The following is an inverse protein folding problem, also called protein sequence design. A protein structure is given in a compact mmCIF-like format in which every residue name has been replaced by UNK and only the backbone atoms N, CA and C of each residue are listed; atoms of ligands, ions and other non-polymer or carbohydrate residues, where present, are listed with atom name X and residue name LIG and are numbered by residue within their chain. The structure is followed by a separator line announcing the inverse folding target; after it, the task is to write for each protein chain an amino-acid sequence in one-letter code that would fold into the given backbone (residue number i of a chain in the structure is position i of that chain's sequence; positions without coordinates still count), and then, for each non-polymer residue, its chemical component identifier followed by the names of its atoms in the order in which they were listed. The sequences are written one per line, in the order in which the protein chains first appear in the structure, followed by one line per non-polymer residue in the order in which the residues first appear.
data_IF_996398581983
#
_entry.id   IF_996398581983
#
_cell.length_a   1.000
_cell.length_b   1.000
_cell.length_c   1.000
_cell.angle_alpha   90.00
_cell.angle_beta   90.00
_cell.angle_gamma   90.00
#
_symmetry.space_group_name_H-M   'P 1'
#
loop_
_entity.id
_entity.type
_entity.pdbx_description
1 polymer ?
#
# COMPACT_ATOMS: atom_id res chain seq x y z
N UNK A 1 15.75 8.81 -18.46
CA UNK A 1 15.32 9.02 -17.63
C UNK A 1 14.71 7.63 -17.23
N UNK A 2 15.15 6.94 -15.25
CA UNK A 2 14.87 6.27 -15.13
C UNK A 2 13.14 6.29 -14.70
N UNK A 3 12.00 5.47 -14.84
CA UNK A 3 10.74 5.44 -15.05
C UNK A 3 10.86 5.56 -12.90
N UNK A 4 9.75 6.17 -12.44
CA UNK A 4 9.82 6.65 -11.75
C UNK A 4 8.09 5.67 -10.78
N UNK A 5 8.02 5.09 -12.06
CA UNK A 5 6.45 4.18 -11.42
C UNK A 5 6.89 3.14 -11.37
N UNK A 6 6.59 2.66 -10.00
CA UNK A 6 6.30 1.31 -9.02
C UNK A 6 5.44 0.56 -9.30
N UNK A 7 5.28 -0.86 -9.55
CA UNK A 7 4.01 -1.75 -9.11
C UNK A 7 4.45 -2.48 -8.25
N UNK A 8 3.36 -2.58 -7.50
CA UNK A 8 3.24 -3.65 -6.45
C UNK A 8 1.49 -4.98 -7.02
N UNK A 9 1.63 -5.71 -7.76
CA UNK A 9 0.68 -6.63 -8.29
C UNK A 9 0.82 -7.99 -8.34
N UNK A 10 1.66 -8.53 -6.50
CA UNK A 10 1.40 -9.13 -5.78
C UNK A 10 1.61 -9.78 -4.54
N UNK A 11 1.19 -10.75 -4.25
CA UNK A 11 1.41 -11.01 -2.68
C UNK A 11 2.53 -9.76 -1.85
N UNK A 12 2.13 -9.43 -1.19
CA UNK A 12 2.49 -8.69 -0.46
C UNK A 12 3.83 -9.73 0.64
N UNK A 13 5.21 -10.14 0.46
CA UNK A 13 6.35 -11.09 1.37
C UNK A 13 7.27 -10.39 1.38
N UNK A 14 8.33 -10.92 2.04
CA UNK A 14 9.65 -10.65 2.60
C UNK A 14 10.50 -10.26 1.16
N UNK A 15 10.17 -10.18 -0.11
CA UNK A 15 11.15 -10.29 -1.10
C UNK A 15 10.13 -9.28 -2.42
N UNK A 16 9.16 -9.40 -1.92
CA UNK A 16 8.36 -8.42 -3.16
C UNK A 16 8.74 -6.84 -1.98
N UNK A 17 8.41 -7.41 -0.83
CA UNK A 17 8.39 -5.52 0.18
C UNK A 17 9.88 -4.97 0.30
N UNK A 18 11.04 -5.99 -0.23
CA UNK A 18 12.51 -5.42 -0.06
C UNK A 18 12.71 -5.22 -1.27
N UNK A 19 12.34 -5.67 -2.47
CA UNK A 19 12.44 -4.91 -3.85
C UNK A 19 11.70 -3.65 -3.21
N UNK A 20 10.84 -3.65 -3.51
CA UNK A 20 10.04 -2.42 -3.62
C UNK A 20 10.66 -1.07 -2.45
N UNK A 21 10.99 -1.45 -0.83
CA UNK A 21 11.48 -0.47 -0.67
C UNK A 21 13.30 -0.38 -0.69
N UNK A 22 13.98 -1.03 -1.85
CA UNK A 22 15.30 -0.74 -2.34
C UNK A 22 14.90 -0.16 -3.36
N UNK A 23 14.02 0.34 -4.23
CA UNK A 23 13.45 1.00 -5.34
C UNK A 23 12.95 2.00 -4.96
N UNK A 24 12.17 2.61 -3.88
CA UNK A 24 11.68 3.67 -2.85
C UNK A 24 12.90 3.90 -2.80
N UNK A 25 13.91 3.71 -1.89
CA UNK A 25 15.28 4.15 -1.36
C UNK A 25 15.98 4.62 -2.64
N UNK A 26 15.79 4.36 -3.90
CA UNK A 26 17.09 4.31 -5.04
C UNK A 26 16.28 5.67 -5.51
N UNK A 27 15.19 5.45 -6.26
CA UNK A 27 14.33 5.76 -7.14
C UNK A 27 14.53 7.91 -5.59
N UNK A 28 14.36 8.05 -4.44
CA UNK A 28 14.63 9.20 -3.78
C UNK A 28 16.17 9.43 -3.84
N UNK A 29 16.95 8.76 -3.80
CA UNK A 29 18.77 9.09 -4.15
C UNK A 29 19.23 9.60 -5.36
N UNK A 30 18.39 8.73 -6.20
CA UNK A 30 18.32 10.04 -7.44
C UNK A 30 17.91 11.20 -7.66
N UNK A 31 16.19 11.32 -7.25
CA UNK A 31 16.23 12.57 -7.26
C UNK A 31 15.04 12.86 -6.03
N UNK A 32 15.38 13.09 -5.27
CA UNK A 32 14.13 13.09 -3.82
C UNK A 32 13.37 14.29 -4.36
N UNK A 33 13.28 15.68 -5.59
CA UNK A 33 12.45 16.19 -5.32
C UNK A 33 11.17 15.91 -6.48
N UNK A 34 11.81 14.49 -7.29
CA UNK A 34 10.67 14.46 -8.33
C UNK A 34 9.85 12.95 -7.73
N UNK A 35 8.49 13.35 -7.78
CA UNK A 35 7.39 12.33 -7.64
C UNK A 35 8.05 11.05 -7.71
N UNK A 36 7.26 9.64 -7.06
CA UNK A 36 6.98 8.26 -7.41
C UNK A 36 5.80 8.23 -7.54
N UNK A 37 5.39 7.23 -8.60
CA UNK A 37 3.97 6.46 -8.81
C UNK A 37 3.70 5.21 -8.63
N UNK A 38 3.16 4.70 -7.09
CA UNK A 38 3.32 3.34 -6.70
C UNK A 38 1.75 3.21 -7.08
N UNK A 39 1.54 2.17 -7.99
CA UNK A 39 0.18 1.40 -8.42
C UNK A 39 0.33 0.44 -7.70
N UNK A 40 -0.90 -0.04 -7.36
CA UNK A 40 -1.21 -1.28 -6.89
C UNK A 40 -2.34 -2.37 -6.91
N UNK A 41 -2.12 -3.28 -7.42
CA UNK A 41 -2.89 -4.54 -7.44
C UNK A 41 -2.76 -6.01 -6.46
N UNK A 42 -3.08 -5.61 -5.35
CA UNK A 42 -2.65 -6.92 -4.43
C UNK A 42 -3.72 -6.90 -2.92
N UNK A 43 -3.83 -8.25 -3.02
CA UNK A 43 -4.18 -8.69 -2.05
C UNK A 43 -3.89 -8.66 -0.41
N UNK A 44 -2.82 -7.65 -0.08
CA UNK A 44 -1.96 -7.67 0.81
C UNK A 44 -1.02 -9.38 1.27
N UNK A 45 -0.89 -9.11 2.32
CA UNK A 45 0.06 -10.12 2.81
C UNK A 45 0.85 -9.78 3.77
N UNK A 46 2.17 -9.73 4.04
CA UNK A 46 3.19 -9.92 5.09
C UNK A 46 2.72 -8.61 5.39
N UNK A 47 2.25 -8.28 7.15
CA UNK A 47 2.32 -7.35 8.21
C UNK A 47 3.48 -6.56 8.30
N UNK A 48 4.42 -7.25 8.50
CA UNK A 48 6.13 -6.84 8.56
C UNK A 48 6.27 -6.47 7.24
N UNK A 49 6.19 -6.87 6.04
CA UNK A 49 6.60 -6.25 5.18
C UNK A 49 5.81 -4.80 4.54
N UNK A 50 4.11 -4.44 4.78
CA UNK A 50 3.38 -3.70 4.42
C UNK A 50 4.02 -2.65 5.25
N UNK A 51 4.10 -2.82 6.74
CA UNK A 51 4.80 -1.66 7.22
C UNK A 51 6.18 -1.29 6.85
N UNK A 52 7.20 -2.13 6.79
CA UNK A 52 8.68 -1.68 6.36
C UNK A 52 8.36 -0.92 4.55
N UNK A 53 7.31 -1.09 3.90
CA UNK A 53 7.19 -0.46 2.59
C UNK A 53 6.44 0.85 3.33
N UNK A 54 5.17 0.72 4.36
CA UNK A 54 5.02 2.12 4.96
C UNK A 54 5.86 3.03 5.46
N UNK A 55 6.85 2.30 6.05
CA UNK A 55 7.44 3.46 7.02
C UNK A 55 8.74 4.10 5.90
N UNK A 56 9.30 3.05 4.73
CA UNK A 56 9.89 3.66 3.67
C UNK A 56 8.98 5.16 2.91
N UNK A 57 7.88 5.00 2.69
CA UNK A 57 7.21 5.79 2.21
C UNK A 57 7.38 6.98 3.17
N UNK A 58 7.01 6.85 4.58
CA UNK A 58 6.89 7.84 5.43
C UNK A 58 8.83 8.46 5.47
N UNK A 59 9.63 7.88 5.30
CA UNK A 59 10.82 8.26 5.18
C UNK A 59 11.76 8.92 4.39
N UNK A 60 10.93 8.67 3.09
CA UNK A 60 11.77 8.95 1.94
C UNK A 60 11.64 10.45 1.43
N UNK A 61 12.09 11.31 1.20
CA UNK A 61 11.33 13.30 0.54
C UNK A 61 10.76 13.16 -0.63
N UNK A 62 10.83 12.11 -1.50
CA UNK A 62 9.89 12.07 -2.73
C UNK A 62 8.86 11.95 -2.11
N UNK A 63 8.07 12.97 -2.95
CA UNK A 63 6.45 12.37 -2.89
C UNK A 63 5.75 10.98 -3.57
N UNK A 64 5.26 10.07 -2.66
CA UNK A 64 4.88 9.17 -3.24
C UNK A 64 3.70 8.82 -3.06
N UNK A 65 2.91 8.99 -4.80
CA UNK A 65 1.61 8.46 -5.24
C UNK A 65 1.17 7.95 -5.17
N UNK A 66 -0.16 7.32 -4.53
CA UNK A 66 -0.46 5.60 -4.99
C UNK A 66 -1.59 5.85 -5.40
N UNK A 67 -2.09 4.38 -6.31
CA UNK A 67 -2.54 4.06 -7.36
C UNK A 67 -3.37 2.70 -7.37
N UNK A 68 -4.57 2.63 -6.86
CA UNK A 68 -4.99 1.41 -7.16
C UNK A 68 -5.82 1.00 -8.08
N UNK A 69 -5.30 0.08 -9.16
CA UNK A 69 -5.95 -0.71 -10.93
C UNK A 69 -7.25 -1.36 -10.01
N UNK A 70 -7.14 -2.15 -9.82
CA UNK A 70 -8.13 -3.32 -9.80
C UNK A 70 -8.63 -3.60 -7.73
N UNK A 71 -7.71 -4.06 -7.31
CA UNK A 71 -7.49 -4.28 -6.04
C UNK A 71 -6.43 -3.86 -4.63
N UNK A 72 -7.06 -3.32 -3.93
CA UNK A 72 -6.61 -3.12 -2.66
C UNK A 72 -6.62 -3.96 -1.22
N UNK A 73 -6.18 -5.07 -1.05
CA UNK A 73 -6.85 -5.55 0.18
C UNK A 73 -5.64 -5.72 1.60
N UNK A 74 -6.37 -5.51 2.45
CA UNK A 74 -5.32 -5.94 3.67
C UNK A 74 -4.05 -5.02 3.71
N UNK A 75 -3.10 -5.39 3.71
CA UNK A 75 -1.58 -4.18 3.97
C UNK A 75 -1.69 -3.65 2.60
N UNK A 76 -2.30 -4.04 1.41
CA UNK A 76 -2.39 -3.38 0.12
C UNK A 76 -3.14 -2.34 0.22
N UNK A 77 -4.38 -1.88 0.88
CA UNK A 77 -5.43 -0.95 1.23
C UNK A 77 -4.44 0.39 2.26
N UNK A 78 -3.72 -0.50 3.40
CA UNK A 78 -2.78 0.26 4.38
C UNK A 78 -2.16 1.06 3.49
N UNK A 79 -1.18 0.71 2.09
CA UNK A 79 0.24 1.07 1.97
C UNK A 79 -0.79 2.04 0.83
N UNK A 80 -1.77 1.82 0.42
CA UNK A 80 -2.77 2.88 -0.77
C UNK A 80 -3.09 3.94 0.30
N UNK A 81 -3.34 4.07 1.36
CA UNK A 81 -4.04 4.92 2.14
C UNK A 81 -2.58 5.98 3.37
N UNK A 82 -1.26 5.17 2.62
CA UNK A 82 -0.11 5.90 3.12
C UNK A 82 0.50 7.05 1.84
N UNK A 83 -0.03 6.64 0.51
CA UNK A 83 0.63 8.10 -0.84
C UNK A 83 0.01 9.30 -0.25
N UNK A 84 0.72 9.96 -0.50
CA UNK A 84 0.90 11.46 -0.10
C UNK A 84 -0.98 12.19 -0.24
N UNK A 85 -1.07 12.78 0.52
CA UNK A 85 -2.62 13.22 1.03
C UNK A 85 -2.84 14.24 -0.46
N UNK A 86 -4.17 14.26 -0.99
CA UNK A 86 -4.66 14.57 -2.48
C UNK A 86 -3.75 13.89 -3.44
N UNK A 87 -3.02 12.57 -3.32
CA UNK A 87 -2.47 11.79 -4.37
C UNK A 87 -2.77 10.39 -4.52
N UNK A 88 -3.97 10.17 -3.64
CA UNK A 88 -4.26 8.80 -3.35
C UNK A 88 -5.11 8.42 -4.42
N UNK A 89 -5.01 7.98 -5.27
CA UNK A 89 -6.24 7.32 -6.09
C UNK A 89 -6.98 5.77 -6.33
N UNK A 90 -7.46 5.65 -7.26
CA UNK A 90 -8.22 4.62 -7.79
C UNK A 90 -9.01 4.78 -9.15
N UNK A 91 -9.36 3.48 -9.83
CA UNK A 91 -9.87 2.98 -10.91
C UNK A 91 -11.43 3.27 -10.65
N UNK A 92 -12.23 3.27 -10.92
CA UNK A 92 -13.90 3.07 -11.24
C UNK A 92 -14.88 1.99 -10.67
N UNK A 93 -13.59 0.92 -10.90
CA UNK A 93 -14.15 -0.25 -10.76
C UNK A 93 -13.22 -1.10 -9.40
N UNK A 94 -11.79 -0.09 -8.80
CA UNK A 94 -11.42 -1.00 -7.71
C UNK A 94 -12.02 -0.88 -6.98
N UNK A 95 -11.78 -2.17 -5.99
CA UNK A 95 -12.21 -2.39 -4.51
C UNK A 95 -11.19 -2.54 -3.76
N UNK A 96 -11.29 -1.63 -2.33
CA UNK A 96 -10.68 -1.41 -1.57
C UNK A 96 -11.15 -2.16 -0.14
N UNK A 97 -10.46 -3.28 0.49
CA UNK A 97 -10.53 -3.88 1.28
C UNK A 97 -9.86 -3.87 2.71
N UNK A 98 -10.74 -3.31 3.59
CA UNK A 98 -9.76 -2.97 4.89
C UNK A 98 -10.03 -4.45 6.03
N UNK A 99 -9.25 -4.58 6.61
CA UNK A 99 -9.66 -6.07 7.80
C UNK A 99 -8.66 -5.74 8.60
N UNK A 100 -8.81 -6.69 9.56
CA UNK A 100 -7.62 -6.90 11.00
C UNK A 100 -6.76 -7.77 10.75
N UNK A 101 -5.57 -7.25 10.65
CA UNK A 101 -4.88 -8.41 10.85
C UNK A 101 -4.77 -9.73 11.45
N UNK A 102 -4.52 -10.84 10.32
CA UNK A 102 -4.38 -11.87 11.10
C UNK A 102 -3.38 -12.67 10.99
N UNK A 103 -3.07 -14.12 11.97
CA UNK A 103 -2.11 -14.38 12.27
C UNK A 103 -2.29 -15.63 11.75
N UNK A 104 -0.95 -16.58 11.63
CA UNK A 104 -1.09 -17.86 11.69
C UNK A 104 -1.16 -18.28 13.58
N UNK A 105 -1.71 -19.51 13.33
CA UNK A 105 -1.50 -20.04 15.32
C UNK A 105 -1.46 -21.87 14.59
N UNK A 106 -0.54 -21.95 14.88
CA UNK A 106 0.41 -23.18 15.18
C UNK A 106 -0.30 -23.92 16.38
N UNK A 107 0.04 -25.46 16.53
CA UNK A 107 0.14 -26.00 17.83
C UNK A 107 0.89 -25.47 18.70
N UNK A 108 1.00 -24.80 19.77
CA UNK A 108 2.11 -24.34 20.34
C UNK A 108 1.42 -24.31 22.28
N UNK A 109 2.25 -24.15 22.97
CA UNK A 109 1.99 -24.11 23.97
C UNK A 109 1.33 -23.06 24.54
N UNK A 110 0.27 -23.09 25.58
CA UNK A 110 -1.06 -22.03 26.43
C UNK A 110 -0.14 -20.75 26.47
N UNK A 111 1.03 -20.65 27.35
CA UNK A 111 1.72 -19.64 27.57
C UNK A 111 2.81 -18.75 26.24
N UNK A 112 2.78 -19.52 25.01
CA UNK A 112 3.20 -19.01 24.10
C UNK A 112 2.09 -18.50 23.13
N UNK A 113 1.30 -19.09 23.01
CA UNK A 113 -0.11 -18.20 22.60
C UNK A 113 -0.49 -17.09 23.02
N UNK A 114 -0.36 -16.85 24.48
CA UNK A 114 -0.83 -15.31 25.35
C UNK A 114 0.51 -15.00 25.02
N UNK A 115 1.29 -14.93 24.80
CA UNK A 115 1.93 -14.17 24.19
C UNK A 115 1.81 -13.61 22.96
N UNK A 116 1.84 -14.36 21.58
CA UNK A 116 1.76 -14.02 20.44
C UNK A 116 0.22 -13.33 20.33
N UNK A 117 -0.72 -13.82 20.79
CA UNK A 117 -2.22 -12.91 21.24
C UNK A 117 -1.67 -11.69 21.62
N UNK A 118 -1.13 -11.39 22.31
CA UNK A 118 -0.47 -10.19 23.52
C UNK A 118 0.32 -9.53 22.15
N UNK A 119 0.84 -9.34 21.30
CA UNK A 119 1.94 -9.13 20.53
C UNK A 119 1.03 -8.45 18.90
N UNK A 120 0.18 -9.19 18.61
CA UNK A 120 -1.17 -9.22 17.53
C UNK A 120 -1.99 -8.42 18.00
N UNK A 121 -2.58 -7.99 18.81
CA UNK A 121 -3.13 -6.68 19.66
C UNK A 121 -2.60 -5.56 19.87
N UNK A 122 -1.29 -6.15 19.69
CA UNK A 122 -0.69 -4.44 19.95
C UNK A 122 -0.15 -4.13 18.39
N UNK A 123 0.12 -5.00 17.37
CA UNK A 123 0.28 -4.65 16.49
C UNK A 123 -1.07 -4.40 15.67
N UNK A 124 -2.21 -4.57 15.74
CA UNK A 124 -3.62 -4.42 15.73
C UNK A 124 -3.71 -3.09 15.68
N UNK A 125 -3.41 -2.81 17.17
CA UNK A 125 -3.71 -1.22 17.77
C UNK A 125 -3.02 -0.27 16.81
N UNK A 126 -1.48 -0.86 16.85
CA UNK A 126 -0.94 0.56 16.25
C UNK A 126 -1.04 0.42 14.57
N UNK A 127 -1.66 -0.71 14.05
CA UNK A 127 -2.39 -0.23 12.79
C UNK A 127 -3.54 0.72 12.58
N UNK A 128 -4.17 0.61 13.42
CA UNK A 128 -5.98 1.39 13.53
C UNK A 128 -4.99 2.58 14.08
N UNK A 129 -3.92 2.67 14.82
CA UNK A 129 -3.65 4.11 15.25
C UNK A 129 -3.52 5.24 13.71
N UNK A 130 -2.27 4.35 12.73
CA UNK A 130 -2.00 4.87 11.38
C UNK A 130 -2.99 5.20 10.38
N UNK A 131 -4.24 4.12 10.70
CA UNK A 131 -4.96 3.93 9.64
C UNK A 131 -5.79 5.39 9.72
N UNK A 132 -6.20 5.33 11.13
CA UNK A 132 -6.79 6.90 11.75
C UNK A 132 -6.24 8.06 11.61
N UNK A 133 -5.03 8.55 11.55
CA UNK A 133 -4.60 9.27 10.76
C UNK A 133 -4.41 9.40 9.45
N UNK A 134 -4.02 8.55 8.68
CA UNK A 134 -4.20 8.43 7.42
C UNK A 134 -5.57 8.75 6.43
N UNK A 135 -6.62 8.62 7.16
CA UNK A 135 -7.88 8.82 6.96
C UNK A 135 -8.58 9.73 7.32
N UNK A 136 -8.76 10.26 8.84
CA UNK A 136 -9.06 10.92 9.66
C UNK A 136 -10.12 10.26 9.74
N UNK A 137 -10.43 9.13 9.96
CA UNK A 137 -11.45 8.27 10.72
C UNK A 137 -11.20 8.02 12.42
N UNK A 138 -11.85 7.91 13.19
CA UNK A 138 -11.49 7.52 14.45
C UNK A 138 -10.42 6.37 14.81
N UNK A 139 -9.96 6.14 15.65
CA UNK A 139 -9.71 4.78 16.10
C UNK A 139 -11.19 3.63 16.37
N UNK A 140 -11.69 4.40 16.94
CA UNK A 140 -12.83 3.64 17.08
C UNK A 140 -13.77 3.08 16.29
N UNK A 141 -13.92 4.02 14.93
CA UNK A 141 -14.42 3.52 13.56
C UNK A 141 -13.61 2.65 13.34
N UNK A 142 -12.38 3.14 12.81
CA UNK A 142 -11.41 2.06 12.45
C UNK A 142 -11.25 0.48 12.53
N UNK A 143 -11.63 0.63 14.50
CA UNK A 143 -11.31 -0.93 14.75
C UNK A 143 -12.74 -1.78 14.63
N UNK A 144 -13.57 -0.45 14.57
CA UNK A 144 -15.08 -1.84 14.07
C UNK A 144 -15.21 -1.70 13.00
N UNK A 145 -14.96 -1.33 11.72
CA UNK A 145 -14.68 -1.30 10.60
C UNK A 145 -13.75 -2.36 9.86
N UNK A 146 -12.62 -2.84 10.51
CA UNK A 146 -11.79 -3.63 10.30
C UNK A 146 -12.27 -4.83 10.93
N UNK A 147 -12.57 -4.85 12.47
CA UNK A 147 -13.37 -6.39 12.86
C UNK A 147 -13.42 -7.34 11.73
N UNK A 148 -14.16 -6.97 10.63
CA UNK A 148 -14.53 -7.96 9.79
C UNK A 148 -13.83 -7.64 8.28
N UNK A 149 -13.64 -8.19 7.00
CA UNK A 149 -13.63 -7.46 5.94
C UNK A 149 -14.75 -7.00 5.60
N UNK A 150 -14.09 -5.47 5.24
CA UNK A 150 -14.97 -4.52 4.80
C UNK A 150 -14.80 -3.92 3.48
N UNK A 151 -15.78 -3.93 2.46
CA UNK A 151 -15.29 -3.96 1.17
C UNK A 151 -15.89 -2.70 0.81
N UNK A 152 -15.14 -1.58 0.16
CA UNK A 152 -15.53 -0.47 -0.26
C UNK A 152 -15.23 -0.33 -1.92
N UNK A 153 -15.90 0.22 -2.34
CA UNK A 153 -16.35 0.90 -3.78
C UNK A 153 -14.87 1.94 -3.66
N UNK A 154 -14.49 2.25 -5.02
CA UNK A 154 -13.36 3.37 -5.09
C UNK A 154 -14.13 4.71 -4.65
N UNK A 155 -15.64 5.65 -4.62
CA UNK A 155 -16.16 6.17 -4.09
C UNK A 155 -16.46 6.09 -2.75
N UNK A 156 -16.68 4.88 -2.16
CA UNK A 156 -16.95 4.95 -0.67
C UNK A 156 -15.75 5.36 -0.35
N UNK A 157 -14.26 4.50 -0.83
CA UNK A 157 -13.15 4.84 -0.27
C UNK A 157 -12.35 6.55 -0.32
N UNK A 158 -13.44 7.05 -1.02
CA UNK A 158 -13.13 8.30 -1.04
C UNK A 158 -13.86 8.86 0.08
N UNK A 159 -15.14 9.02 0.18
CA UNK A 159 -16.08 9.38 1.30
C UNK A 159 -15.11 8.30 2.56
N UNK A 160 -14.67 7.60 3.05
CA UNK A 160 -13.57 6.62 3.95
C UNK A 160 -12.87 7.51 4.22
N UNK A 161 -11.84 8.16 3.31
CA UNK A 161 -10.42 9.14 3.45
C UNK A 161 -9.42 7.93 2.72
N UNK A 162 -9.57 6.64 2.72
CA UNK A 162 -8.34 6.26 2.42
C UNK A 162 -7.91 6.23 0.98
N UNK A 163 -8.73 7.28 0.26
CA UNK A 163 -8.23 7.84 -1.30
C UNK A 163 -8.60 9.05 -1.86
N UNK A 164 -8.05 9.74 -2.26
CA UNK A 164 -8.78 11.43 -2.15
C UNK A 164 -9.56 11.34 -3.29
N UNK A 165 -9.41 10.72 -4.77
CA UNK A 165 -9.73 10.96 -5.82
C UNK A 165 -9.63 9.48 -7.05
N UNK A 166 -11.10 8.86 -7.71
CA UNK A 166 -11.52 8.41 -8.11
C UNK A 166 -10.85 8.70 -10.08
N UNK A 167 -10.40 8.38 -10.52
CA UNK A 167 -9.63 8.60 -11.84
C UNK A 167 -11.06 8.11 -13.18
N UNK A 168 -11.06 9.54 -13.72
CA UNK A 168 -12.09 9.31 -14.36
C UNK A 168 -11.59 9.95 -15.98
N UNK A 169 -10.64 11.16 -15.62
CA UNK A 169 -9.74 10.94 -16.66
C UNK A 169 -7.93 10.63 -16.27
N UNK A 170 -6.92 9.84 -17.29
CA UNK A 170 -5.62 9.64 -16.77
C UNK A 170 -4.75 11.26 -16.23
N UNK A 171 -4.34 11.13 -15.33
CA UNK A 171 -3.50 12.02 -14.86
C UNK A 171 -2.40 11.97 -15.59
N UNK A 172 -1.63 12.90 -15.92
CA UNK A 172 -0.69 13.24 -17.37
C UNK A 172 0.38 12.12 -16.28
N UNK A 173 0.98 12.32 -15.27
CA UNK A 173 1.80 11.40 -14.16
C UNK A 173 1.66 10.47 -14.49
N UNK A 174 0.29 9.91 -14.74
CA UNK A 174 0.20 8.03 -14.61
C UNK A 174 0.34 7.75 -16.33
N UNK A 175 1.10 8.28 -17.03
CA UNK A 175 1.61 8.03 -18.54
C UNK A 175 2.68 7.29 -18.04
N UNK A 176 3.63 6.24 -18.39
CA UNK A 176 4.23 5.81 -18.61
C UNK A 176 5.39 7.13 -19.55
N UNK A 177 6.56 6.86 -19.35
CA UNK A 177 7.31 7.66 -20.80
C UNK A 177 7.04 7.35 -21.78
N UNK A 178 6.56 7.99 -22.81
CA UNK A 178 6.12 7.72 -24.03
C UNK A 178 7.48 6.90 -25.20
N UNK A 179 8.71 7.11 -24.38
CA UNK A 179 9.64 6.59 -24.71
C UNK A 179 10.43 4.83 -24.34
N UNK A 180 9.47 4.63 -23.18
CA UNK A 180 9.71 3.63 -22.06
C UNK A 180 8.55 2.85 -23.20
N UNK A 181 9.14 1.34 -23.61
CA UNK A 181 8.56 0.65 -23.85
C UNK A 181 8.81 -0.96 -23.43
N UNK A 182 8.44 -1.50 -22.63
CA UNK A 182 8.42 -2.19 -21.52
C UNK A 182 8.64 -3.91 -22.24
N UNK A 183 8.11 -4.07 -23.52
CA UNK A 183 7.89 -4.91 -24.48
C UNK A 183 9.39 -5.47 -24.87
N UNK A 184 10.30 -4.46 -25.36
CA UNK A 184 11.01 -3.94 -26.26
C UNK A 184 12.99 -3.76 -25.48
N UNK A 185 12.48 -3.58 -24.06
CA UNK A 185 14.08 -3.29 -23.72
C UNK A 185 14.20 -4.46 -22.00
N UNK A 186 14.56 -5.64 -22.85
CA UNK A 186 14.78 -6.99 -21.51
C UNK A 186 16.14 -6.28 -20.52
N UNK A 187 15.31 -6.63 -19.26
CA UNK A 187 16.45 -6.01 -18.15
C UNK A 187 15.75 -4.83 -17.35
N UNK A 188 14.66 -4.18 -17.74
CA UNK A 188 14.36 -3.39 -17.57
C UNK A 188 13.37 -3.31 -16.07
N UNK A 189 12.14 -4.38 -16.82
CA UNK A 189 11.31 -5.00 -16.26
C UNK A 189 11.38 -5.55 -14.92
N UNK A 190 13.11 -5.53 -14.19
CA UNK A 190 12.85 -6.15 -12.54
C UNK A 190 12.43 -5.30 -11.89
N UNK A 191 12.90 -3.74 -12.37
CA UNK A 191 12.81 -2.83 -10.77
C UNK A 191 11.25 -2.01 -11.55
N UNK A 192 10.39 -1.97 -12.70
CA UNK A 192 9.51 -1.32 -12.73
C UNK A 192 8.35 -2.53 -12.29
N UNK A 193 8.17 -3.44 -12.63
CA UNK A 193 6.98 -4.68 -12.29
C UNK A 193 7.47 -5.27 -11.06
N UNK A 194 6.93 -4.97 -9.85
CA UNK A 194 6.59 -5.77 -8.32
C UNK A 194 5.52 -6.73 -8.20
#
# INVERSE_FOLDING_TARGET
MYPRTLFLVADIDDYTANKLVAALLHLNAVDPDLPISLVIDSRGGSITGGLMIYDTIRYITAPVSTVCLSVAESMAAFILAAGRKGKRLAMPHSRIVIEQPFGETERRQASDLLLEMNEMSFTRRKINECMAEMTGQTIQKIAQDTDRRYYLSASDAVKYGLIDHVITTPPRDLVPDPNYNPLIEPGSFEFAFL
#
